data_IF_183513476728
#
_entry.id   IF_183513476728
#
_cell.length_a   1.000
_cell.length_b   1.000
_cell.length_c   1.000
_cell.angle_alpha   90.00
_cell.angle_beta   90.00
_cell.angle_gamma   90.00
#
_symmetry.space_group_name_H-M   'P 1'
#
loop_
_entity.id
_entity.type
_entity.pdbx_description
1 polymer ?
#
# COMPACT_ATOMS: atom_id res chain seq x y z
N UNK A 1 -7.21 16.22 -37.00
CA UNK A 1 -7.99 15.14 -36.81
C UNK A 1 -7.07 13.65 -36.19
N UNK A 2 -6.39 13.30 -37.18
CA UNK A 2 -5.21 12.15 -37.03
C UNK A 2 -4.42 12.47 -36.31
N UNK A 3 -3.63 13.39 -36.37
CA UNK A 3 -2.39 13.68 -34.97
C UNK A 3 -2.93 13.73 -33.64
N UNK A 4 -4.20 14.23 -33.81
CA UNK A 4 -4.78 14.25 -32.45
C UNK A 4 -5.29 12.86 -31.81
N UNK A 5 -5.70 12.16 -32.59
CA UNK A 5 -6.25 10.66 -32.05
C UNK A 5 -4.71 10.29 -31.73
N UNK A 6 -3.62 10.50 -32.69
CA UNK A 6 -2.26 9.54 -31.93
C UNK A 6 -1.42 10.08 -31.19
N UNK A 7 -2.03 11.03 -30.43
CA UNK A 7 -1.69 11.98 -29.20
C UNK A 7 -2.27 11.23 -27.85
N UNK A 8 -3.33 11.54 -28.31
CA UNK A 8 -4.63 10.59 -27.33
C UNK A 8 -3.93 9.57 -27.03
N UNK A 9 -3.95 8.49 -28.00
CA UNK A 9 -3.46 7.14 -27.60
C UNK A 9 -1.96 6.94 -27.20
N UNK A 10 -1.40 7.95 -27.53
CA UNK A 10 0.12 7.99 -26.41
C UNK A 10 -0.11 8.36 -25.23
N UNK A 11 -0.73 8.98 -24.98
CA UNK A 11 -1.44 9.78 -23.60
C UNK A 11 -2.23 8.23 -22.99
N UNK A 12 -2.89 7.90 -23.57
CA UNK A 12 -3.38 6.61 -22.89
C UNK A 12 -2.89 5.59 -22.53
N UNK A 13 -1.92 4.94 -23.42
CA UNK A 13 -0.75 4.12 -23.36
C UNK A 13 0.56 4.56 -21.99
N UNK A 14 0.57 5.62 -22.11
CA UNK A 14 1.65 6.21 -21.07
C UNK A 14 0.89 6.38 -19.74
N UNK A 15 -0.28 6.05 -19.48
CA UNK A 15 -1.03 5.85 -18.24
C UNK A 15 -1.37 4.88 -17.90
N UNK A 16 -1.44 4.07 -18.88
CA UNK A 16 -1.76 2.42 -18.29
C UNK A 16 -0.60 1.70 -18.30
N UNK A 17 0.59 2.53 -18.62
CA UNK A 17 2.01 1.62 -18.48
C UNK A 17 2.95 2.26 -16.77
N UNK A 18 2.31 3.24 -16.39
CA UNK A 18 2.31 3.75 -15.81
C UNK A 18 1.31 3.50 -14.15
N UNK A 19 -0.01 3.09 -14.38
CA UNK A 19 -0.57 2.48 -13.53
C UNK A 19 -0.20 0.82 -13.32
N UNK A 20 0.38 0.05 -14.53
CA UNK A 20 1.00 -1.21 -14.47
C UNK A 20 2.55 -0.95 -13.53
N UNK A 21 3.24 0.13 -13.87
CA UNK A 21 4.30 0.25 -12.95
C UNK A 21 3.96 0.33 -11.23
N UNK A 22 2.64 1.27 -11.11
CA UNK A 22 2.24 1.12 -9.66
C UNK A 22 1.69 0.14 -9.06
N UNK A 23 0.95 -0.92 -9.86
CA UNK A 23 0.59 -2.51 -9.49
C UNK A 23 1.49 -3.25 -9.16
N UNK A 24 2.18 -3.19 -9.80
CA UNK A 24 3.80 -3.60 -9.89
C UNK A 24 4.25 -3.33 -8.34
N UNK A 25 5.03 -2.49 -8.03
CA UNK A 25 5.63 -1.62 -6.90
C UNK A 25 4.52 -2.17 -5.69
N UNK A 26 3.28 -1.61 -5.82
CA UNK A 26 2.25 -1.98 -4.80
C UNK A 26 2.40 -3.91 -4.86
N UNK A 27 2.44 -4.23 -5.73
CA UNK A 27 1.98 -5.88 -5.24
C UNK A 27 3.66 -6.27 -4.50
N UNK A 28 4.76 -5.55 -5.03
CA UNK A 28 6.34 -5.91 -4.62
C UNK A 28 6.24 -5.64 -2.89
N UNK A 29 5.35 -4.27 -2.51
CA UNK A 29 5.06 -4.15 -1.02
C UNK A 29 4.67 -4.93 -0.26
N UNK A 30 3.69 -5.67 -0.78
CA UNK A 30 2.87 -7.15 -0.33
C UNK A 30 4.04 -7.60 -0.04
N UNK A 31 4.68 -8.28 -0.99
CA UNK A 31 5.71 -9.57 -0.50
C UNK A 31 6.78 -8.51 1.10
N UNK A 32 7.53 -7.80 1.00
CA UNK A 32 7.53 -6.77 2.02
C UNK A 32 7.40 -6.76 2.88
N UNK A 33 5.98 -7.01 3.01
CA UNK A 33 5.45 -6.68 4.55
C UNK A 33 5.23 -8.56 4.81
N UNK A 34 4.84 -9.46 3.94
CA UNK A 34 5.04 -10.36 4.75
C UNK A 34 6.59 -11.18 4.62
N UNK A 35 7.58 -11.06 4.13
CA UNK A 35 8.79 -11.49 4.30
C UNK A 35 9.58 -10.68 5.89
N UNK A 36 9.30 -9.19 5.46
CA UNK A 36 9.27 -8.86 7.22
C UNK A 36 8.66 -9.50 8.63
N UNK A 37 6.86 -9.44 7.95
CA UNK A 37 6.67 -10.17 9.11
C UNK A 37 7.13 -11.24 9.39
N UNK A 38 7.35 -12.51 8.63
CA UNK A 38 7.86 -13.91 8.76
C UNK A 38 9.22 -13.41 9.53
N UNK A 39 10.26 -12.75 9.29
CA UNK A 39 11.46 -12.58 9.74
C UNK A 39 11.47 -11.92 11.20
N UNK A 40 10.54 -10.83 11.72
CA UNK A 40 10.04 -10.31 12.98
C UNK A 40 9.39 -11.73 13.84
N UNK A 41 8.87 -12.21 13.17
CA UNK A 41 8.00 -13.78 14.01
C UNK A 41 9.16 -14.81 14.13
N UNK A 42 10.13 -15.03 13.50
CA UNK A 42 10.74 -16.62 13.47
C UNK A 42 12.03 -16.21 13.91
N UNK A 43 12.81 -14.61 13.57
CA UNK A 43 14.00 -14.49 14.21
C UNK A 43 13.92 -13.47 15.16
N UNK A 44 13.53 -12.35 14.81
CA UNK A 44 13.21 -11.18 16.09
C UNK A 44 12.87 -11.51 17.27
N UNK A 45 11.64 -12.48 17.52
CA UNK A 45 11.00 -12.57 18.70
C UNK A 45 11.91 -13.77 19.13
N UNK A 46 12.58 -14.47 18.53
CA UNK A 46 13.50 -15.32 19.41
C UNK A 46 14.63 -14.83 19.84
N UNK A 47 15.10 -13.28 19.60
CA UNK A 47 16.69 -12.88 20.37
C UNK A 47 16.58 -12.96 22.07
N UNK A 48 17.37 -13.69 22.63
CA UNK A 48 17.63 -13.50 23.70
C UNK A 48 17.09 -12.59 25.00
N UNK A 49 17.30 -11.19 24.43
CA UNK A 49 16.72 -9.97 25.43
C UNK A 49 15.14 -10.05 25.01
N UNK A 50 14.48 -10.20 23.91
CA UNK A 50 13.61 -10.23 23.75
C UNK A 50 12.41 -11.04 24.51
N UNK A 51 13.13 -12.77 24.54
CA UNK A 51 12.79 -13.68 25.17
C UNK A 51 12.48 -13.09 26.83
N UNK A 52 13.33 -13.14 27.20
CA UNK A 52 14.20 -12.31 28.78
C UNK A 52 12.75 -11.47 28.84
N UNK A 53 12.49 -10.50 28.25
CA UNK A 53 11.22 -9.30 28.54
C UNK A 53 10.15 -9.90 28.13
N UNK A 54 9.84 -11.22 27.61
CA UNK A 54 8.51 -11.86 27.32
C UNK A 54 8.22 -12.24 28.77
N UNK A 55 9.33 -13.18 28.94
CA UNK A 55 9.14 -14.13 30.58
C UNK A 55 9.12 -13.21 31.60
N UNK A 56 9.60 -12.17 31.64
CA UNK A 56 9.69 -10.89 33.00
C UNK A 56 8.33 -10.23 33.06
N UNK A 57 7.92 -9.52 31.48
CA UNK A 57 6.71 -8.98 31.92
C UNK A 57 5.33 -9.26 31.23
N UNK A 58 4.45 -9.47 31.66
CA UNK A 58 3.15 -9.86 30.89
C UNK A 58 2.81 -9.36 29.79
N UNK A 59 2.35 -7.89 30.96
CA UNK A 59 2.41 -6.28 29.66
C UNK A 59 2.81 -6.77 28.46
N UNK A 60 4.28 -6.59 28.24
CA UNK A 60 4.92 -6.76 27.25
C UNK A 60 4.73 -8.31 26.21
N UNK A 61 4.55 -9.23 26.63
CA UNK A 61 4.04 -10.46 26.41
C UNK A 61 2.49 -10.53 25.88
N UNK A 62 1.76 -10.04 26.26
CA UNK A 62 0.43 -9.81 25.52
C UNK A 62 0.22 -8.75 24.09
N UNK A 63 0.89 -7.60 24.73
CA UNK A 63 1.68 -6.79 23.21
C UNK A 63 2.56 -7.31 22.42
N UNK A 64 3.50 -7.98 22.58
CA UNK A 64 4.36 -8.97 21.63
C UNK A 64 3.39 -9.81 20.96
N UNK A 65 2.70 -10.66 21.51
CA UNK A 65 1.87 -12.27 20.97
C UNK A 65 0.61 -11.77 20.22
N UNK A 66 0.09 -10.39 20.60
CA UNK A 66 -1.17 -10.10 19.25
C UNK A 66 -0.75 -10.30 17.87
N UNK A 67 -1.98 -10.65 17.31
CA UNK A 67 -1.42 -10.57 15.88
C UNK A 67 -1.09 -9.26 14.78
N UNK A 68 -1.57 -8.38 15.54
CA UNK A 68 -1.52 -6.87 14.75
C UNK A 68 -0.77 -6.12 15.84
N UNK A 69 0.09 -6.20 16.70
CA UNK A 69 0.99 -5.97 17.26
C UNK A 69 2.59 -5.45 16.46
N UNK A 70 3.29 -5.21 17.26
CA UNK A 70 3.90 -4.09 16.75
C UNK A 70 5.06 -4.79 16.09
N UNK A 71 5.21 -6.47 15.83
CA UNK A 71 6.15 -7.08 14.70
C UNK A 71 4.66 -6.83 13.28
N UNK A 72 3.87 -7.23 13.23
CA UNK A 72 3.18 -6.70 12.02
C UNK A 72 3.12 -4.84 11.84
N UNK A 73 3.04 -4.32 12.66
CA UNK A 73 2.85 -2.70 12.92
C UNK A 73 4.55 -2.39 12.17
N UNK A 74 5.68 -2.86 12.52
CA UNK A 74 6.96 -2.89 11.72
C UNK A 74 7.18 -3.41 10.49
N UNK A 75 6.70 -4.26 10.03
CA UNK A 75 6.38 -5.15 8.53
C UNK A 75 5.62 -3.66 7.85
N UNK A 76 4.33 -3.49 8.35
CA UNK A 76 3.40 -2.86 7.48
C UNK A 76 4.10 -1.14 7.45
N UNK A 77 4.98 -0.54 8.29
CA UNK A 77 5.80 0.29 8.01
C UNK A 77 6.84 0.07 7.37
N UNK A 78 7.70 -0.93 7.18
CA UNK A 78 8.31 -1.41 6.09
C UNK A 78 7.62 -1.48 4.44
N UNK A 79 6.88 -1.80 4.57
CA UNK A 79 5.84 -2.54 2.87
C UNK A 79 5.49 -0.98 2.41
N UNK A 80 4.54 0.16 3.65
CA UNK A 80 4.56 1.66 2.95
C UNK A 80 5.20 2.41 2.47
N UNK A 81 6.40 2.24 3.37
CA UNK A 81 8.01 3.18 2.50
C UNK A 81 8.36 2.59 1.73
N UNK A 82 8.66 1.09 1.54
CA UNK A 82 8.51 0.71 0.27
C UNK A 82 7.87 1.00 -0.91
N UNK A 83 6.43 0.67 -1.10
CA UNK A 83 5.36 1.15 -1.86
C UNK A 83 5.35 2.85 -2.14
N UNK A 84 5.47 3.62 -1.36
CA UNK A 84 5.62 5.34 -1.52
C UNK A 84 6.66 5.65 -2.27
N UNK A 85 8.30 5.02 -1.71
CA UNK A 85 9.31 4.92 -2.17
C UNK A 85 9.51 4.89 -3.70
N UNK A 86 8.90 3.81 -4.04
CA UNK A 86 9.17 3.30 -5.18
C UNK A 86 8.18 3.74 -6.67
N UNK A 87 6.92 4.30 -5.91
CA UNK A 87 6.03 4.69 -6.71
C UNK A 87 6.38 6.16 -7.01
N UNK A 88 6.81 7.10 -5.97
CA UNK A 88 7.46 8.22 -5.97
C UNK A 88 8.22 8.14 -6.94
N UNK A 89 9.39 7.10 -7.14
CA UNK A 89 11.03 7.57 -7.91
C UNK A 89 10.10 7.38 -9.08
N UNK A 90 9.52 5.96 -9.56
CA UNK A 90 9.84 5.25 -10.61
C UNK A 90 8.67 5.54 -11.10
N UNK A 91 7.24 5.29 -10.36
CA UNK A 91 6.36 5.37 -11.15
C UNK A 91 5.80 7.08 -11.67
N UNK A 92 5.91 7.98 -10.62
CA UNK A 92 5.17 9.16 -10.82
C UNK A 92 6.14 9.89 -11.25
N UNK A 93 7.76 9.63 -10.74
CA UNK A 93 9.31 10.23 -10.98
C UNK A 93 9.03 11.83 -10.22
N UNK A 94 8.47 11.69 -8.95
CA UNK A 94 8.05 12.82 -8.39
C UNK A 94 9.41 13.53 -7.07
N UNK A 95 9.53 14.99 -7.71
CA UNK A 95 10.52 15.90 -6.35
C UNK A 95 9.28 16.23 -5.53
N UNK A 96 8.47 15.98 -4.91
CA UNK A 96 7.16 16.04 -4.27
C UNK A 96 8.20 16.00 -2.62
N UNK A 97 7.67 16.97 -1.66
CA UNK A 97 8.30 17.04 -0.37
C UNK A 97 6.97 15.48 0.06
N UNK A 98 8.49 14.34 0.73
CA UNK A 98 7.85 13.64 1.12
C UNK A 98 7.07 13.47 2.69
N UNK A 99 7.79 14.25 3.22
CA UNK A 99 6.25 14.04 4.46
C UNK A 99 4.79 14.66 4.67
N UNK A 100 4.90 16.00 3.23
CA UNK A 100 3.20 15.99 2.68
C UNK A 100 3.12 15.10 1.82
N UNK A 101 3.54 14.55 1.28
CA UNK A 101 3.04 13.31 0.27
C UNK A 101 2.71 12.29 1.21
N UNK A 102 3.06 11.70 1.92
CA UNK A 102 3.14 10.92 2.81
C UNK A 102 2.03 11.27 3.77
N UNK A 103 1.82 12.20 4.66
CA UNK A 103 0.13 12.69 4.96
C UNK A 103 -1.03 12.51 4.37
N UNK A 104 -0.47 13.61 3.03
CA UNK A 104 -1.76 13.11 1.97
C UNK A 104 -2.37 11.38 1.66
N UNK A 105 -1.31 10.08 1.29
CA UNK A 105 -1.41 9.13 1.44
C UNK A 105 -1.87 8.52 2.92
N UNK A 106 -1.11 8.80 3.53
CA UNK A 106 -2.25 8.83 4.66
C UNK A 106 -3.49 9.23 5.69
N UNK A 107 -3.83 10.31 4.87
CA UNK A 107 -5.57 10.75 4.53
C UNK A 107 -6.38 9.92 3.96
N UNK A 108 -6.06 9.67 2.46
CA UNK A 108 -6.72 8.56 1.80
C UNK A 108 -6.97 7.24 2.75
N UNK A 109 -6.12 6.75 3.46
CA UNK A 109 -6.48 5.65 4.04
C UNK A 109 -7.31 5.57 5.41
N UNK A 110 -6.72 6.62 6.08
CA UNK A 110 -8.45 7.07 7.04
C UNK A 110 -9.43 7.11 6.31
N UNK A 111 -9.75 7.45 5.29
CA UNK A 111 -11.45 7.21 4.89
C UNK A 111 -11.20 6.19 4.27
N UNK A 112 -10.52 5.98 3.43
CA UNK A 112 -10.87 4.33 2.42
C UNK A 112 -10.54 3.36 3.05
N UNK A 113 -10.22 3.36 4.05
CA UNK A 113 -10.22 1.59 5.25
C UNK A 113 -11.26 1.39 5.61
N UNK A 114 -11.76 2.44 6.38
CA UNK A 114 -13.51 2.24 7.45
C UNK A 114 -14.49 1.79 6.29
N UNK A 115 -14.59 2.80 4.98
CA UNK A 115 -16.01 2.66 3.86
C UNK A 115 -15.40 1.31 3.57
N UNK A 116 -14.42 0.68 3.18
CA UNK A 116 -14.45 -0.42 2.63
C UNK A 116 -14.08 -1.82 3.40
N UNK A 117 -14.13 -1.69 4.43
CA UNK A 117 -14.43 -2.25 5.63
C UNK A 117 -15.96 -2.66 5.73
N UNK A 118 -16.64 -1.33 5.87
CA UNK A 118 -17.83 -1.29 6.34
C UNK A 118 -18.81 -1.83 4.49
N UNK A 119 -18.40 -2.01 3.49
CA UNK A 119 -18.80 -2.13 2.66
C UNK A 119 -18.30 -3.72 2.27
N UNK A 120 -17.02 -4.17 3.27
CA UNK A 120 -17.02 -5.64 2.52
C UNK A 120 -17.57 -6.71 3.50
N UNK A 121 -17.93 -6.23 5.00
CA UNK A 121 -18.80 -6.98 5.61
C UNK A 121 -20.59 -6.89 5.06
N UNK A 122 -20.72 -5.32 4.71
CA UNK A 122 -22.14 -5.71 3.85
C UNK A 122 -22.47 -6.53 2.87
N UNK A 123 -21.16 -6.71 2.23
CA UNK A 123 -21.30 -7.70 1.10
C UNK A 123 -21.28 -9.23 1.25
N UNK A 124 -20.28 -9.02 2.15
CA UNK A 124 -20.05 -10.84 2.65
C UNK A 124 -21.53 -11.21 3.32
N UNK A 125 -21.90 -10.14 4.16
CA UNK A 125 -23.27 -10.76 4.97
C UNK A 125 -24.18 -10.89 3.92
N UNK A 126 -24.69 -10.00 3.08
CA UNK A 126 -25.92 -10.31 2.17
C UNK A 126 -25.25 -11.09 1.13
N UNK A 127 -24.56 -11.88 0.75
CA UNK A 127 -24.11 -12.83 -0.08
C UNK A 127 -23.87 -14.30 0.71
N UNK A 128 -24.15 -14.24 1.77
CA UNK A 128 -23.37 -15.71 2.53
C UNK A 128 -24.13 -16.76 2.37
N UNK A 129 -24.72 -16.77 1.28
CA UNK A 129 -25.60 -18.37 0.44
C UNK A 129 -23.90 -18.77 -0.73
N UNK A 130 -23.13 -17.73 -1.24
CA UNK A 130 -22.04 -17.91 -2.06
C UNK A 130 -20.77 -18.11 -1.66
N UNK A 131 -20.37 -19.43 -2.15
CA UNK A 131 -19.09 -19.99 -1.74
C UNK A 131 -18.00 -18.89 -1.91
N UNK A 132 -17.36 -19.31 -0.87
CA UNK A 132 -15.82 -18.71 -1.67
C UNK A 132 -16.18 -17.04 -1.22
N UNK A 133 -17.41 -16.39 -1.15
CA UNK A 133 -18.10 -15.13 -0.94
C UNK A 133 -16.96 -14.11 -0.26
N UNK A 134 -16.37 -14.14 0.80
CA UNK A 134 -15.21 -13.53 1.43
C UNK A 134 -14.24 -13.22 0.42
N UNK A 135 -13.32 -13.93 -0.28
CA UNK A 135 -12.37 -14.17 -1.32
C UNK A 135 -13.08 -13.16 -2.39
N UNK A 136 -13.99 -13.31 -3.11
CA UNK A 136 -14.12 -12.19 -4.20
C UNK A 136 -14.61 -10.83 -3.43
N UNK A 137 -14.56 -10.89 -2.50
CA UNK A 137 -15.20 -9.47 -1.83
C UNK A 137 -13.47 -8.69 -1.59
N UNK A 138 -12.87 -9.80 -0.86
CA UNK A 138 -11.33 -9.17 -0.44
C UNK A 138 -10.87 -8.90 -2.04
N UNK A 139 -10.91 -9.94 -3.28
CA UNK A 139 -10.17 -9.33 -4.38
C UNK A 139 -11.16 -8.12 -5.28
N UNK A 140 -12.03 -7.94 -5.19
CA UNK A 140 -12.96 -6.66 -5.46
C UNK A 140 -12.42 -5.63 -4.33
N UNK A 141 -12.39 -5.19 -2.97
CA UNK A 141 -11.43 -4.32 -2.35
C UNK A 141 -10.81 -4.22 -2.99
N UNK A 142 -9.36 -5.08 -3.17
CA UNK A 142 -8.12 -5.35 -3.79
C UNK A 142 -8.08 -4.37 -4.62
N UNK A 143 -8.93 -4.83 -5.95
CA UNK A 143 -9.25 -3.84 -6.82
C UNK A 143 -9.23 -2.49 -6.91
N UNK A 144 -10.06 -2.21 -6.37
CA UNK A 144 -10.43 -1.11 -5.92
C UNK A 144 -9.98 -0.16 -5.26
N UNK A 145 -9.00 -0.52 -4.30
CA UNK A 145 -8.02 0.55 -3.50
C UNK A 145 -6.86 0.07 -4.08
N UNK A 146 -6.49 -0.42 -5.33
CA UNK A 146 -5.11 -0.25 -6.34
C UNK A 146 -5.46 0.76 -7.17
N UNK A 147 -7.05 0.68 -7.80
CA UNK A 147 -7.67 1.71 -8.78
C UNK A 147 -7.54 3.03 -8.21
N UNK A 148 -8.15 3.21 -6.91
CA UNK A 148 -8.63 4.25 -6.19
C UNK A 148 -7.42 5.31 -5.82
N UNK A 149 -6.19 3.96 -5.26
CA UNK A 149 -4.67 4.90 -4.73
C UNK A 149 -4.05 5.37 -5.85
N UNK A 150 -3.87 4.68 -6.87
CA UNK A 150 -3.40 4.98 -7.97
C UNK A 150 -3.90 6.18 -8.38
N UNK A 151 -5.16 6.33 -8.51
CA UNK A 151 -5.54 7.87 -9.19
C UNK A 151 -5.54 9.03 -8.10
N UNK A 152 -5.92 8.53 -6.90
CA UNK A 152 -5.54 9.50 -5.87
C UNK A 152 -4.30 10.25 -5.50
N UNK A 153 -3.06 9.33 -5.94
CA UNK A 153 -1.60 9.49 -6.09
C UNK A 153 -1.10 10.49 -6.76
N UNK A 154 -2.06 10.22 -8.05
CA UNK A 154 -1.64 10.79 -9.00
C UNK A 154 -2.38 12.19 -9.31
N UNK A 155 -3.40 12.71 -9.03
CA UNK A 155 -4.34 13.54 -8.75
C UNK A 155 -4.11 14.75 -7.70
N UNK A 156 -3.92 13.59 -6.63
CA UNK A 156 -3.85 14.78 -5.26
C UNK A 156 -2.55 14.50 -4.72
N UNK A 157 -1.88 13.35 -4.80
CA UNK A 157 -0.58 13.65 -3.99
C UNK A 157 0.49 14.06 -4.71
N UNK A 158 0.66 13.62 -5.90
CA UNK A 158 1.95 13.89 -6.98
C UNK A 158 1.25 15.30 -7.74
N UNK A 159 0.20 15.60 -7.82
CA UNK A 159 -0.54 16.58 -8.77
C UNK A 159 0.78 17.51 -8.85
N UNK A 160 0.64 17.72 -10.04
CA UNK A 160 1.89 19.28 -10.59
C UNK A 160 3.80 19.11 -9.92
N UNK A 161 3.68 17.58 -9.79
CA UNK A 161 5.34 16.98 -8.98
C UNK A 161 5.23 15.84 -10.20
N UNK A 162 4.75 15.30 -11.22
CA UNK A 162 4.52 14.16 -11.64
C UNK A 162 6.03 14.52 -12.94
N UNK A 163 7.45 13.84 -13.28
CA UNK A 163 7.89 13.74 -13.83
C UNK A 163 9.21 14.87 -13.40
N UNK A 164 8.95 15.56 -12.45
CA UNK A 164 9.66 16.31 -12.17
C UNK A 164 11.29 16.35 -11.75
N UNK A 165 11.66 14.83 -11.64
CA UNK A 165 12.82 14.59 -10.91
C UNK A 165 13.85 14.45 -11.94
N UNK A 166 13.15 14.00 -12.87
CA UNK A 166 13.75 14.41 -14.61
C UNK A 166 14.72 15.50 -14.80
N UNK A 167 13.96 16.24 -14.44
CA UNK A 167 14.23 18.12 -14.47
C UNK A 167 15.05 18.41 -13.92
N UNK A 168 15.53 17.85 -12.56
CA UNK A 168 16.59 18.14 -11.58
C UNK A 168 17.68 17.73 -12.25
N UNK A 169 17.77 16.06 -12.74
CA UNK A 169 18.63 15.76 -12.84
C UNK A 169 19.42 16.28 -14.66
N UNK A 170 18.83 17.54 -15.21
CA UNK A 170 19.17 18.12 -16.17
C UNK A 170 19.69 19.71 -16.15
#
# INVERSE_FOLDING_TARGET
MSEEIKQEKKKGIAGFLQFLKFAMFSASAGIIEAVSFTLMNTVIIKLPFIQHALETNDTFAKIMNNQYGPMYLIALILSVLWNFTFNRKFTFKSAANVPVAMLKVFAFYCVFTPVTVIAGNYFTAKFADVGAIEYIVLGCTMACNMITEFLYDKFVVFRGSENTLEKKEK
#
